data_IF_083937297895
#
_entry.id   IF_083937297895
#
_cell.length_a   1.000
_cell.length_b   1.000
_cell.length_c   1.000
_cell.angle_alpha   90.00
_cell.angle_beta   90.00
_cell.angle_gamma   90.00
#
_symmetry.space_group_name_H-M   'P 1'
#
loop_
_entity.id
_entity.type
_entity.pdbx_description
1 polymer ?
#
# COMPACT_ATOMS: atom_id res chain seq x y z
N UNK A 1 -4.90 16.47 11.38
CA UNK A 1 -3.45 17.28 10.87
C UNK A 1 -2.22 15.74 10.84
N UNK A 2 -1.20 15.78 9.65
CA UNK A 2 -0.16 15.02 9.95
C UNK A 2 0.90 15.08 10.44
N UNK A 3 1.08 14.50 11.29
CA UNK A 3 2.46 14.74 12.30
C UNK A 3 4.27 15.03 10.98
N UNK A 4 4.50 15.25 12.13
CA UNK A 4 6.35 15.75 11.91
C UNK A 4 6.56 14.31 10.72
N UNK A 5 6.18 13.05 11.26
CA UNK A 5 6.87 12.01 10.91
C UNK A 5 5.96 12.05 9.21
N UNK A 6 5.26 12.37 8.80
CA UNK A 6 4.19 12.18 7.82
C UNK A 6 5.13 13.64 6.89
N UNK A 7 5.46 14.54 7.53
CA UNK A 7 6.52 15.75 6.40
C UNK A 7 7.61 16.28 6.45
N UNK A 8 8.53 15.65 7.33
CA UNK A 8 10.02 15.39 7.69
C UNK A 8 10.13 14.63 6.31
N UNK A 9 11.27 15.12 5.70
CA UNK A 9 12.30 14.35 4.57
C UNK A 9 11.08 14.38 3.29
N UNK A 10 10.82 15.08 2.46
CA UNK A 10 9.81 15.49 1.28
C UNK A 10 10.79 14.88 0.52
N UNK A 11 10.44 13.91 -0.45
CA UNK A 11 11.03 13.25 -1.65
C UNK A 11 11.92 14.34 -2.36
N UNK A 12 12.78 14.66 -2.79
CA UNK A 12 13.65 15.42 -3.47
C UNK A 12 13.46 15.34 -4.83
N UNK A 13 12.47 16.04 -5.58
CA UNK A 13 11.53 16.35 -6.33
C UNK A 13 13.13 16.36 -7.67
N UNK A 14 12.83 15.32 -8.81
CA UNK A 14 13.46 15.29 -9.62
C UNK A 14 12.52 15.65 -11.45
N UNK A 15 12.35 16.31 -11.61
CA UNK A 15 11.52 16.79 -12.56
C UNK A 15 12.06 15.65 -14.40
N UNK A 16 13.18 15.59 -13.49
CA UNK A 16 13.90 13.98 -14.81
C UNK A 16 13.48 12.74 -14.22
N UNK A 17 12.79 12.72 -13.37
CA UNK A 17 12.15 11.28 -12.65
C UNK A 17 10.88 10.77 -13.38
N UNK A 18 10.90 9.82 -13.37
CA UNK A 18 9.98 9.08 -13.81
C UNK A 18 9.69 8.44 -15.04
N UNK A 19 9.36 7.42 -15.42
CA UNK A 19 9.06 6.92 -16.65
C UNK A 19 7.39 6.50 -17.10
N UNK A 20 7.18 7.63 -16.73
CA UNK A 20 5.07 7.00 -17.16
C UNK A 20 4.58 8.66 -17.06
N UNK A 21 3.12 8.47 -17.34
CA UNK A 21 2.52 9.74 -17.68
C UNK A 21 1.58 9.61 -16.93
N UNK A 22 0.84 11.39 -16.54
CA UNK A 22 -0.78 11.17 -15.96
C UNK A 22 -1.85 10.65 -17.66
N UNK A 23 -2.86 10.06 -16.85
CA UNK A 23 -3.77 10.07 -18.01
C UNK A 23 -5.22 10.16 -17.18
N UNK A 24 -6.25 10.64 -17.59
CA UNK A 24 -7.50 10.20 -16.82
C UNK A 24 -8.13 8.53 -16.95
N UNK A 25 -8.17 7.72 -15.81
CA UNK A 25 -8.16 6.60 -15.64
C UNK A 25 -9.82 6.46 -15.02
N UNK A 26 -10.97 5.95 -14.79
CA UNK A 26 -11.72 5.65 -14.51
C UNK A 26 -12.37 7.07 -13.73
N UNK A 27 -12.38 8.53 -14.62
CA UNK A 27 -12.49 9.63 -14.25
C UNK A 27 -11.36 10.37 -13.55
N UNK A 28 -9.90 9.93 -13.14
CA UNK A 28 -9.48 10.37 -11.91
C UNK A 28 -8.01 10.00 -12.83
N UNK A 29 -7.67 11.52 -12.05
CA UNK A 29 -5.63 11.69 -13.03
C UNK A 29 -5.01 10.67 -12.00
N UNK A 30 -4.63 9.73 -12.94
CA UNK A 30 -3.77 8.70 -12.84
C UNK A 30 -2.68 8.69 -13.22
N UNK A 31 -1.65 8.47 -12.62
CA UNK A 31 0.23 8.29 -12.97
C UNK A 31 0.43 6.56 -13.14
N UNK A 32 0.30 6.43 -14.97
CA UNK A 32 0.82 5.13 -15.15
C UNK A 32 2.02 4.81 -15.34
N UNK A 33 2.92 3.92 -14.86
CA UNK A 33 4.36 3.79 -15.82
C UNK A 33 3.92 2.08 -16.23
N UNK A 34 4.59 1.37 -17.15
CA UNK A 34 4.73 0.41 -17.67
C UNK A 34 3.88 -0.09 -19.17
N UNK A 35 4.63 -1.39 -19.41
CA UNK A 35 3.47 -1.33 -20.75
C UNK A 35 2.09 -1.23 -20.55
N UNK A 36 1.45 -0.94 -21.56
CA UNK A 36 -0.13 -0.57 -21.77
C UNK A 36 -0.61 -1.74 -22.19
N UNK A 37 0.33 -2.82 -23.17
CA UNK A 37 -0.64 -4.40 -22.82
C UNK A 37 -0.51 -5.43 -21.66
N UNK A 38 -0.05 -4.85 -20.78
CA UNK A 38 0.01 -5.89 -19.68
C UNK A 38 -1.07 -6.21 -19.39
N UNK A 39 -1.03 -7.86 -18.59
CA UNK A 39 -2.32 -8.65 -18.33
C UNK A 39 -2.24 -8.19 -16.52
N UNK A 40 -1.30 -7.57 -16.02
CA UNK A 40 -1.24 -7.22 -14.79
C UNK A 40 -1.19 -6.10 -14.21
N UNK A 41 -1.61 -5.36 -13.12
CA UNK A 41 -1.50 -4.26 -12.98
C UNK A 41 -1.24 -3.95 -11.14
N UNK A 42 -0.64 -2.75 -10.87
CA UNK A 42 -0.52 -2.45 -9.15
C UNK A 42 -0.96 -1.60 -9.41
N UNK A 43 -2.09 -0.96 -8.26
CA UNK A 43 -2.56 0.46 -7.44
C UNK A 43 -1.50 0.58 -6.83
N UNK A 44 -0.87 1.66 -6.09
CA UNK A 44 -0.33 2.61 -5.44
C UNK A 44 -1.64 3.39 -5.07
N UNK A 45 -1.62 3.32 -3.72
CA UNK A 45 -2.38 4.72 -2.72
C UNK A 45 -2.27 5.26 -1.78
N UNK A 46 -1.40 6.45 -1.92
CA UNK A 46 -1.00 7.02 -0.28
C UNK A 46 -1.03 8.43 -0.39
N UNK A 47 -2.81 8.20 -0.14
CA UNK A 47 -3.44 9.91 0.12
C UNK A 47 -3.07 10.32 1.57
N UNK A 48 -2.82 11.49 1.66
CA UNK A 48 -2.33 12.14 2.45
C UNK A 48 -3.32 13.27 2.35
N UNK A 49 -4.43 13.96 3.06
CA UNK A 49 -5.16 15.43 3.21
C UNK A 49 -6.85 15.11 2.57
N UNK A 50 -7.62 14.61 3.00
CA UNK A 50 -9.01 14.85 2.52
C UNK A 50 -10.11 14.09 2.86
N UNK A 51 -10.94 14.16 4.27
CA UNK A 51 -11.83 13.38 4.09
C UNK A 51 -13.11 12.96 3.46
N UNK A 52 -13.01 11.34 3.28
CA UNK A 52 -14.12 10.76 3.44
C UNK A 52 -13.73 9.03 3.32
N UNK A 53 -13.53 8.46 4.50
CA UNK A 53 -13.25 7.13 4.65
C UNK A 53 -13.68 6.17 3.50
N UNK A 54 -14.65 6.20 2.85
CA UNK A 54 -15.36 5.48 1.89
C UNK A 54 -15.37 6.18 0.17
N UNK A 55 -14.80 7.35 0.51
CA UNK A 55 -14.58 7.71 -1.26
C UNK A 55 -13.18 7.85 -1.91
N UNK A 56 -11.94 7.54 -1.03
CA UNK A 56 -11.24 6.58 -2.02
C UNK A 56 -11.63 4.98 -2.25
N UNK A 57 -12.01 4.64 -1.64
CA UNK A 57 -13.10 3.10 -2.40
C UNK A 57 -13.70 3.24 -3.65
N UNK A 58 -14.52 3.88 -3.08
CA UNK A 58 -15.18 3.96 -4.19
C UNK A 58 -14.85 4.84 -5.56
N UNK A 59 -13.63 5.87 -5.56
CA UNK A 59 -12.82 6.82 -6.34
C UNK A 59 -12.32 5.23 -7.00
N UNK A 60 -11.36 4.21 -6.26
CA UNK A 60 -10.80 3.46 -6.89
C UNK A 60 -11.49 2.31 -7.85
N UNK A 61 -12.74 1.81 -7.71
CA UNK A 61 -13.64 1.10 -8.52
C UNK A 61 -13.62 1.73 -9.91
N UNK A 62 -14.07 2.80 -10.43
CA UNK A 62 -13.93 3.27 -11.72
C UNK A 62 -12.56 2.91 -12.38
N UNK A 63 -11.50 3.49 -11.74
CA UNK A 63 -9.78 2.75 -12.23
C UNK A 63 -9.85 1.65 -12.24
N UNK A 64 -10.41 0.45 -11.21
CA UNK A 64 -9.99 -0.76 -11.71
C UNK A 64 -10.47 -1.09 -12.49
N UNK A 65 -12.23 -0.97 -12.47
CA UNK A 65 -12.85 -1.30 -13.84
C UNK A 65 -12.26 -0.80 -15.58
N UNK A 66 -11.29 0.25 -15.49
CA UNK A 66 -10.91 0.87 -16.34
C UNK A 66 -9.52 -0.14 -16.61
N UNK A 67 -9.22 -0.30 -15.72
CA UNK A 67 -7.96 -1.26 -16.05
C UNK A 67 -8.44 -2.72 -17.05
N UNK A 68 -9.35 -3.55 -16.08
CA UNK A 68 -9.98 -4.76 -16.79
C UNK A 68 -10.71 -4.52 -18.20
N UNK A 69 -11.12 -3.30 -18.49
CA UNK A 69 -11.67 -3.01 -19.99
C UNK A 69 -10.22 -2.76 -21.13
N UNK A 70 -9.01 -2.59 -20.20
CA UNK A 70 -7.95 -2.52 -20.99
C UNK A 70 -7.13 -3.45 -21.04
N UNK A 71 -7.91 -4.89 -20.45
CA UNK A 71 -7.19 -5.85 -20.89
C UNK A 71 -6.52 -6.79 -19.42
N UNK A 72 -6.53 -5.93 -18.47
CA UNK A 72 -5.82 -6.17 -17.17
C UNK A 72 -7.18 -7.20 -16.26
N UNK A 73 -5.92 -8.38 -16.21
CA UNK A 73 -6.45 -9.48 -15.43
C UNK A 73 -6.21 -10.21 -14.38
N UNK A 74 -5.05 -9.47 -13.76
CA UNK A 74 -4.98 -9.28 -12.35
C UNK A 74 -4.65 -8.01 -11.38
N UNK A 75 -4.84 -7.73 -10.47
CA UNK A 75 -4.52 -6.17 -9.91
C UNK A 75 -4.28 -6.70 -8.51
N UNK A 76 -3.13 -6.22 -8.26
CA UNK A 76 -2.86 -5.96 -6.33
C UNK A 76 -2.75 -4.61 -6.30
N UNK A 77 -3.16 -4.30 -4.97
CA UNK A 77 -2.70 -3.03 -4.29
C UNK A 77 -1.84 -2.92 -3.21
N UNK A 78 -0.96 -1.95 -3.33
CA UNK A 78 0.04 -1.33 -2.00
C UNK A 78 -0.52 0.21 -1.41
N UNK A 79 -0.72 0.49 -0.54
CA UNK A 79 -0.71 1.72 0.51
C UNK A 79 0.24 1.99 1.22
N UNK A 80 0.35 3.47 1.73
CA UNK A 80 0.94 4.00 2.37
C UNK A 80 -0.03 5.00 3.53
N UNK A 81 0.64 4.55 4.65
CA UNK A 81 -0.18 5.59 5.81
C UNK A 81 -1.76 4.97 5.74
N UNK A 82 -2.85 6.51 5.21
CA UNK A 82 -3.96 6.53 5.34
C UNK A 82 -4.63 5.70 4.19
N UNK A 83 -3.64 5.24 2.67
CA UNK A 83 -4.19 4.70 1.81
C UNK A 83 -4.84 3.27 2.53
N UNK A 84 -4.51 2.96 3.48
CA UNK A 84 -4.72 1.31 4.13
C UNK A 84 -5.84 1.22 3.93
N UNK A 85 -6.79 2.15 4.05
CA UNK A 85 -8.35 1.78 5.03
C UNK A 85 -9.17 1.57 3.00
N UNK A 86 -8.60 2.41 2.38
CA UNK A 86 -8.94 2.54 0.63
C UNK A 86 -8.41 0.69 0.46
N UNK A 87 -7.67 0.42 0.67
CA UNK A 87 -6.93 -0.97 0.24
C UNK A 87 -7.45 -2.26 0.96
N UNK A 88 -8.08 -2.44 2.27
CA UNK A 88 -8.21 -3.22 2.99
C UNK A 88 -10.19 -3.13 2.13
N UNK A 89 -10.75 -2.53 2.08
CA UNK A 89 -11.99 -2.05 1.39
C UNK A 89 -11.85 -3.03 0.46
N UNK A 90 -11.24 -2.30 -0.62
CA UNK A 90 -10.70 -3.25 -2.43
C UNK A 90 -10.51 -4.65 -1.73
N UNK A 91 -9.47 -5.16 -0.86
CA UNK A 91 -9.01 -6.47 -0.95
C UNK A 91 -10.69 -7.04 -0.01
N UNK A 92 -11.87 -6.49 0.58
CA UNK A 92 -12.27 -7.35 1.04
C UNK A 92 -13.42 -7.61 -0.18
N UNK A 93 -13.65 -6.40 -1.23
CA UNK A 93 -14.71 -6.44 -2.24
C UNK A 93 -14.06 -7.49 -3.12
N UNK A 94 -13.86 -8.07 -3.07
CA UNK A 94 -12.46 -8.99 -4.08
C UNK A 94 -12.03 -8.55 -5.54
N UNK A 95 -11.92 -7.50 -5.60
CA UNK A 95 -11.23 -6.60 -6.65
C UNK A 95 -9.75 -6.65 -7.21
N UNK A 96 -9.08 -7.07 -5.86
CA UNK A 96 -7.39 -7.31 -5.98
C UNK A 96 -7.70 -8.41 -5.35
N UNK A 97 -6.02 -9.19 -5.81
CA UNK A 97 -5.88 -10.47 -5.84
C UNK A 97 -4.75 -10.69 -4.54
N UNK A 98 -3.92 -9.45 -3.77
CA UNK A 98 -2.76 -8.96 -3.17
C UNK A 98 -3.05 -7.83 -2.93
N UNK A 99 -2.26 -7.81 -1.52
CA UNK A 99 -2.34 -6.79 -0.84
C UNK A 99 -0.63 -6.40 0.01
N UNK A 100 -0.43 -5.44 -0.10
CA UNK A 100 0.78 -4.89 1.16
C UNK A 100 0.47 -3.17 1.39
N UNK A 101 0.59 -3.09 2.69
CA UNK A 101 0.24 -2.38 3.64
C UNK A 101 1.80 -1.87 4.39
N UNK A 102 2.22 -0.61 3.92
CA UNK A 102 3.10 -0.17 4.26
C UNK A 102 2.77 1.32 5.43
N UNK A 103 3.43 1.06 6.76
CA UNK A 103 2.82 2.41 8.05
C UNK A 103 1.68 2.37 7.90
N UNK A 104 0.43 1.73 8.33
CA UNK A 104 -1.05 1.53 7.86
C UNK A 104 -1.44 2.34 9.09
N UNK A 105 -2.96 3.32 8.79
CA UNK A 105 -3.37 4.17 9.78
C UNK A 105 -4.93 3.61 8.82
N UNK A 106 -5.53 4.28 10.09
CA UNK A 106 -7.38 4.24 10.68
C UNK A 106 -7.60 2.84 10.02
N UNK A 107 -6.99 1.51 9.83
CA UNK A 107 -7.59 -0.16 10.08
C UNK A 107 -7.89 -0.33 11.17
N UNK A 108 -8.95 -1.19 11.75
CA UNK A 108 -8.96 -1.76 12.42
C UNK A 108 -9.28 -3.45 12.07
N UNK A 109 -9.48 -4.29 13.84
CA UNK A 109 -8.77 -5.46 13.52
C UNK A 109 -10.19 -6.22 13.30
N UNK A 110 -11.45 -5.30 12.97
CA UNK A 110 -12.20 -6.15 11.97
C UNK A 110 -12.28 -5.94 10.66
N UNK A 111 -11.63 -4.64 10.49
CA UNK A 111 -11.48 -4.74 9.11
C UNK A 111 -10.30 -5.81 8.53
N UNK A 112 -9.33 -6.06 9.28
CA UNK A 112 -8.72 -6.84 8.91
C UNK A 112 -9.33 -8.81 9.17
N UNK A 113 -10.11 -8.81 9.88
CA UNK A 113 -10.92 -10.31 9.99
C UNK A 113 -11.31 -10.14 8.66
N UNK A 114 -12.04 -9.19 7.84
CA UNK A 114 -12.52 -9.06 6.26
C UNK A 114 -11.75 -9.38 5.54
N UNK A 115 -10.25 -9.45 5.74
CA UNK A 115 -8.98 -9.52 4.55
C UNK A 115 -8.84 -11.52 3.96
N UNK A 116 -9.75 -11.94 2.82
CA UNK A 116 -9.10 -13.13 2.63
C UNK A 116 -8.16 -13.40 1.65
N UNK A 117 -7.42 -12.41 1.41
CA UNK A 117 -6.52 -12.75 0.49
C UNK A 117 -4.89 -12.26 0.59
N UNK A 118 -4.24 -13.09 -0.40
CA UNK A 118 -2.84 -12.71 -0.05
C UNK A 118 -2.49 -11.21 0.71
N UNK A 119 -1.74 -11.45 2.12
CA UNK A 119 -1.67 -9.70 2.57
C UNK A 119 -0.05 -9.48 3.04
N UNK A 120 0.62 -8.45 2.91
CA UNK A 120 1.27 -8.06 3.42
C UNK A 120 1.49 -6.96 4.55
N UNK A 121 1.89 -6.78 5.65
CA UNK A 121 1.70 -5.51 6.40
C UNK A 121 2.81 -5.49 7.25
N UNK A 122 3.43 -4.09 6.85
CA UNK A 122 4.85 -3.63 7.70
C UNK A 122 4.27 -2.55 8.60
N UNK A 123 4.50 -2.43 9.72
CA UNK A 123 4.73 -1.64 10.55
C UNK A 123 5.37 -0.85 11.39
N UNK A 124 6.13 0.35 11.68
CA UNK A 124 6.99 0.87 11.92
C UNK A 124 7.19 0.23 13.69
N UNK A 125 8.75 0.46 14.09
CA UNK A 125 8.86 0.24 15.60
C UNK A 125 8.08 1.57 16.74
N UNK A 126 8.71 2.54 15.67
CA UNK A 126 8.56 4.50 15.90
C UNK A 126 6.87 4.82 15.62
N UNK A 127 6.01 3.87 15.79
CA UNK A 127 4.25 4.72 14.81
C UNK A 127 3.38 4.88 16.96
N UNK A 128 2.96 5.95 16.53
CA UNK A 128 2.02 6.32 17.30
C UNK A 128 0.15 5.76 16.79
N UNK A 129 0.17 5.88 15.58
CA UNK A 129 -0.71 5.52 14.83
C UNK A 129 -1.61 3.94 14.82
N UNK A 130 0.13 3.05 14.20
CA UNK A 130 0.02 1.58 14.21
C UNK A 130 1.14 0.87 14.75
N UNK A 131 0.91 1.40 16.31
CA UNK A 131 1.65 0.91 17.03
C UNK A 131 2.03 -0.76 17.20
N UNK A 132 3.32 -1.07 17.64
CA UNK A 132 3.53 -2.51 17.38
C UNK A 132 2.72 -3.53 17.78
N UNK A 133 2.09 -3.28 18.92
CA UNK A 133 1.10 -4.02 19.68
C UNK A 133 -0.07 -4.26 18.82
N UNK A 134 -0.54 -3.57 18.20
CA UNK A 134 -1.57 -3.60 16.95
C UNK A 134 -1.25 -4.01 15.61
N UNK A 135 0.14 -4.58 15.78
CA UNK A 135 0.79 -5.26 14.37
C UNK A 135 1.06 -6.35 14.52
N UNK A 136 1.00 -7.21 16.07
CA UNK A 136 0.74 -8.25 16.99
C UNK A 136 -0.45 -8.76 16.41
N UNK A 137 -1.21 -7.83 17.02
CA UNK A 137 -2.56 -8.18 17.35
C UNK A 137 -2.63 -8.62 15.47
N UNK A 138 -2.74 -8.03 14.61
CA UNK A 138 -2.63 -8.58 12.91
C UNK A 138 -2.12 -9.84 12.76
N UNK A 139 -0.94 -9.83 12.82
CA UNK A 139 -0.04 -11.12 13.03
C UNK A 139 -1.11 -12.29 13.36
N UNK A 140 -1.06 -12.35 14.48
CA UNK A 140 -2.54 -13.23 15.14
C UNK A 140 -3.62 -13.41 14.56
N UNK A 141 -4.34 -12.42 13.76
CA UNK A 141 -5.30 -12.58 13.20
C UNK A 141 -5.86 -13.47 11.83
N UNK A 142 -3.87 -12.70 11.33
CA UNK A 142 -4.06 -13.12 9.74
C UNK A 142 -3.65 -14.39 9.40
N UNK A 143 -2.51 -15.04 10.70
CA UNK A 143 -1.84 -16.10 10.63
C UNK A 143 -3.04 -17.11 10.86
N UNK A 144 -4.28 -16.80 12.02
CA UNK A 144 -5.27 -17.83 11.99
C UNK A 144 -5.81 -18.22 10.89
N UNK A 145 -6.00 -17.42 9.75
CA UNK A 145 -7.06 -17.69 8.78
C UNK A 145 -6.04 -19.08 7.95
N UNK A 146 -6.84 -20.05 7.42
CA UNK A 146 -6.59 -21.14 6.78
C UNK A 146 -6.95 -20.73 4.99
N UNK A 147 -5.51 -20.72 4.72
CA UNK A 147 -5.52 -20.51 2.97
C UNK A 147 -4.99 -18.98 2.86
N UNK A 148 -4.75 -17.81 3.69
CA UNK A 148 -4.65 -17.25 3.27
C UNK A 148 -2.63 -16.49 3.50
N UNK A 149 -1.81 -16.39 2.23
CA UNK A 149 -0.53 -16.60 2.62
C UNK A 149 -0.78 -14.88 3.49
N UNK A 150 0.39 -14.76 4.62
CA UNK A 150 0.50 -13.61 4.95
C UNK A 150 1.91 -13.44 5.65
N UNK A 151 2.20 -12.16 5.19
CA UNK A 151 3.50 -12.08 6.10
C UNK A 151 3.32 -10.35 6.96
N UNK A 152 3.15 -10.29 8.15
CA UNK A 152 3.09 -9.21 8.98
C UNK A 152 4.71 -9.05 10.13
N UNK A 153 5.15 -8.21 9.83
CA UNK A 153 6.30 -7.75 10.47
C UNK A 153 6.51 -6.29 11.44
N UNK A 154 6.94 -6.00 12.23
CA UNK A 154 7.42 -4.55 12.62
C UNK A 154 8.66 -4.25 12.01
N UNK A 155 8.71 -3.43 11.67
CA UNK A 155 10.47 -2.76 11.46
C UNK A 155 10.88 -2.25 12.37
N UNK A 156 12.36 -2.76 12.53
CA UNK A 156 12.93 -2.03 13.52
C UNK A 156 13.80 -0.90 13.38
N UNK A 157 13.88 0.03 14.50
CA UNK A 157 14.17 1.28 14.05
C UNK A 157 13.60 2.72 13.13
N UNK A 158 12.67 2.27 12.41
CA UNK A 158 12.16 3.16 11.63
C UNK A 158 10.89 3.46 11.95
N UNK A 159 10.30 5.07 11.66
CA UNK A 159 9.41 5.84 12.40
C UNK A 159 8.67 5.69 11.03
N UNK A 160 7.21 6.08 11.59
CA UNK A 160 6.29 6.11 10.38
C UNK A 160 6.41 6.77 8.91
N UNK A 161 5.79 6.65 8.13
CA UNK A 161 6.37 6.60 6.82
C UNK A 161 7.67 6.82 6.27
N UNK A 162 8.89 5.51 6.94
CA UNK A 162 9.73 4.99 6.47
C UNK A 162 9.90 4.47 4.94
N UNK A 163 8.72 3.97 4.48
CA UNK A 163 8.75 3.57 2.90
C UNK A 163 9.09 4.60 2.08
N UNK A 164 8.62 5.89 2.36
CA UNK A 164 8.34 6.69 1.75
C UNK A 164 9.38 8.63 1.89
N UNK A 165 9.19 8.77 3.28
CA UNK A 165 9.88 10.01 4.01
C UNK A 165 10.82 9.86 4.79
N UNK A 166 12.17 8.46 4.53
CA UNK A 166 12.70 8.44 5.05
C UNK A 166 13.98 9.73 4.46
N UNK A 167 15.30 9.35 5.15
CA UNK A 167 16.62 10.46 5.20
C UNK A 167 17.38 9.47 4.05
N UNK A 168 16.91 10.36 2.73
CA UNK A 168 18.30 9.48 1.96
C UNK A 168 19.31 9.21 2.18
N UNK A 169 20.10 10.28 3.10
CA UNK A 169 21.33 10.25 3.15
C UNK A 169 21.80 9.28 4.78
N UNK A 170 21.24 8.91 5.34
CA UNK A 170 20.90 7.59 6.11
C UNK A 170 20.89 6.30 5.56
N UNK A 171 22.27 5.81 5.39
CA UNK A 171 22.24 3.80 4.65
C UNK A 171 21.02 3.20 5.55
N UNK A 172 20.28 3.16 7.01
CA UNK A 172 20.31 2.39 7.65
C UNK A 172 18.73 2.87 7.09
N UNK A 173 18.16 4.05 7.12
CA UNK A 173 16.87 4.42 6.18
C UNK A 173 16.66 3.89 5.18
N UNK A 174 17.34 4.28 4.55
CA UNK A 174 17.84 3.53 2.86
C UNK A 174 17.69 2.11 2.45
N UNK A 175 18.65 1.44 3.32
CA UNK A 175 18.30 -0.08 3.25
C UNK A 175 16.99 -0.33 3.85
N UNK A 176 16.58 -0.01 4.74
CA UNK A 176 15.07 -0.56 5.28
C UNK A 176 14.11 -0.33 4.62
N UNK A 177 13.71 1.13 3.95
CA UNK A 177 12.77 1.74 2.65
C UNK A 177 13.09 0.17 1.58
N UNK A 178 14.39 -0.06 0.64
CA UNK A 178 14.90 -0.29 0.25
C UNK A 178 14.27 -2.32 0.30
N UNK A 179 14.54 -2.30 1.49
CA UNK A 179 14.15 -4.08 1.74
C UNK A 179 12.79 -3.81 2.20
N UNK A 180 11.92 -3.00 2.54
CA UNK A 180 10.38 -3.03 2.17
C UNK A 180 9.88 -2.78 0.97
N UNK A 181 10.30 -2.09 -0.52
CA UNK A 181 9.94 -2.07 -1.50
C UNK A 181 10.25 -3.53 -2.20
N UNK A 182 12.03 -4.51 -1.72
CA UNK A 182 11.49 -5.82 -2.44
C UNK A 182 10.96 -6.73 -1.70
N UNK A 183 10.10 -6.34 -0.50
CA UNK A 183 9.09 -7.05 -0.09
C UNK A 183 7.99 -7.44 -1.35
N UNK A 184 7.42 -5.94 -1.34
CA UNK A 184 6.85 -5.39 -2.38
C UNK A 184 6.16 -6.24 -3.59
N UNK A 185 7.73 -6.11 -4.31
CA UNK A 185 7.85 -6.34 -5.45
C UNK A 185 7.78 -8.09 -5.40
N UNK A 186 8.56 -8.65 -4.37
CA UNK A 186 8.21 -10.60 -4.27
C UNK A 186 6.76 -10.44 -3.53
N UNK A 187 5.82 -10.08 -3.40
CA UNK A 187 4.73 -10.20 -3.23
C UNK A 187 4.44 -9.97 -4.36
N UNK A 188 4.46 -9.28 -5.13
CA UNK A 188 2.75 -9.49 -6.57
C UNK A 188 3.60 -9.95 -7.19
N UNK A 189 4.97 -10.20 -7.53
CA UNK A 189 5.65 -11.51 -8.22
C UNK A 189 4.89 -12.85 -8.11
N UNK A 190 4.53 -13.38 -6.57
CA UNK A 190 3.89 -14.24 -6.11
C UNK A 190 2.34 -14.43 -6.93
N UNK A 191 1.69 -13.61 -6.24
CA UNK A 191 0.28 -13.48 -6.09
C UNK A 191 -0.20 -12.51 -7.21
N UNK A 192 0.55 -11.83 -7.89
CA UNK A 192 -0.42 -11.12 -8.90
C UNK A 192 0.12 -11.54 -10.27
N UNK A 193 -0.47 -13.02 -10.91
CA UNK A 193 -0.15 -13.78 -11.96
C UNK A 193 -1.62 -13.77 -12.89
#
# INVERSE_FOLDING_TARGET
MSGPECCSNPPILNPNSGAGHVQKLGGLDTYITGPSNSKHAVLLVSEVFGMLKNKAFEDAKPVIEALKRKGVLAIGAASFCWGAKCVVELAKSGMIQAVVLFHPSFITLDDIKGVNIPIVVLGAEIDKYFPPELVNQFEEILTAKLGVDCYVKVVPKVSHGWTVRYNSEDDVAVMAAEAAHQKLLDWFLKHVN
#
